data_IF_020765462874
#
_entry.id   IF_020765462874
#
_cell.length_a   1.000
_cell.length_b   1.000
_cell.length_c   1.000
_cell.angle_alpha   90.00
_cell.angle_beta   90.00
_cell.angle_gamma   90.00
#
_symmetry.space_group_name_H-M   'P 1'
#
loop_
_entity.id
_entity.type
_entity.pdbx_description
1 polymer ?
#
# COMPACT_ATOMS: atom_id res chain seq x y z
N UNK A 1 -23.97 -14.45 -51.43
CA UNK A 1 -22.69 -13.53 -50.98
C UNK A 1 -22.74 -13.64 -48.90
N UNK A 2 -22.31 -14.69 -48.67
CA UNK A 2 -21.72 -14.83 -47.49
C UNK A 2 -21.09 -13.87 -46.74
N UNK A 3 -21.05 -12.95 -46.22
CA UNK A 3 -20.16 -12.05 -45.83
C UNK A 3 -19.83 -12.86 -44.42
N UNK A 4 -18.14 -12.75 -44.43
CA UNK A 4 -17.33 -13.42 -43.26
C UNK A 4 -17.53 -12.77 -42.08
N UNK A 5 -17.48 -13.24 -41.23
CA UNK A 5 -17.06 -13.21 -39.67
C UNK A 5 -15.63 -12.25 -39.69
N UNK A 6 -15.88 -10.90 -39.10
CA UNK A 6 -14.77 -10.56 -38.36
C UNK A 6 -15.36 -9.83 -36.84
N UNK A 7 -15.38 -10.78 -35.97
CA UNK A 7 -15.74 -10.32 -34.86
C UNK A 7 -14.23 -9.58 -33.96
N UNK A 8 -13.46 -8.47 -33.84
CA UNK A 8 -12.51 -7.67 -33.45
C UNK A 8 -12.77 -8.09 -31.82
N UNK A 9 -12.99 -8.60 -31.39
CA UNK A 9 -12.64 -8.78 -29.67
C UNK A 9 -11.49 -8.68 -29.25
N UNK A 10 -11.11 -6.81 -28.87
CA UNK A 10 -10.31 -6.08 -28.64
C UNK A 10 -9.54 -6.49 -27.12
N UNK A 11 -8.47 -7.60 -27.15
CA UNK A 11 -8.65 -8.04 -26.05
C UNK A 11 -7.32 -7.17 -25.56
N UNK A 12 -7.55 -5.96 -25.10
CA UNK A 12 -6.11 -5.50 -24.63
C UNK A 12 -6.10 -5.26 -23.26
N UNK A 13 -4.59 -5.95 -22.54
CA UNK A 13 -4.42 -6.34 -21.51
C UNK A 13 -4.60 -5.28 -20.64
N UNK A 14 -4.93 -5.53 -19.84
CA UNK A 14 -4.86 -4.56 -18.88
C UNK A 14 -3.19 -4.88 -18.11
N UNK A 15 -2.31 -3.88 -18.06
CA UNK A 15 -1.45 -4.59 -17.23
C UNK A 15 -1.10 -3.82 -16.00
N UNK A 16 -1.45 -5.17 -15.53
CA UNK A 16 -1.58 -5.22 -13.87
C UNK A 16 -0.01 -4.74 -13.49
N UNK A 17 -0.13 -3.37 -12.80
CA UNK A 17 1.94 -2.92 -12.81
C UNK A 17 1.70 -3.52 -11.53
N UNK A 18 2.13 -5.07 -11.18
CA UNK A 18 2.54 -5.55 -9.99
C UNK A 18 3.40 -5.06 -9.74
N UNK A 19 2.99 -4.34 -8.30
CA UNK A 19 4.05 -3.63 -7.31
C UNK A 19 4.77 -4.81 -6.49
N UNK A 20 5.71 -4.95 -6.14
CA UNK A 20 6.59 -6.49 -5.61
C UNK A 20 7.25 -6.17 -4.34
N UNK A 21 7.13 -6.66 -2.98
CA UNK A 21 7.73 -6.14 -1.75
C UNK A 21 9.01 -6.71 -2.29
N UNK A 22 9.74 -6.44 -2.34
CA UNK A 22 11.30 -6.02 -2.31
C UNK A 22 11.83 -6.72 -1.39
N UNK A 23 12.11 -6.22 0.35
CA UNK A 23 12.36 -6.09 1.17
C UNK A 23 11.40 -5.92 2.07
N UNK A 24 11.49 -6.66 2.83
CA UNK A 24 10.68 -6.22 4.47
C UNK A 24 11.69 -5.94 5.70
N UNK A 25 11.65 -5.56 6.88
CA UNK A 25 12.16 -4.75 8.00
C UNK A 25 10.88 -4.94 8.88
N UNK A 26 10.85 -5.63 10.00
CA UNK A 26 10.10 -5.79 11.46
C UNK A 26 10.82 -4.27 12.08
N UNK A 27 10.10 -3.44 13.06
CA UNK A 27 9.99 -2.77 13.76
C UNK A 27 9.27 -1.90 14.73
N UNK A 28 9.00 -0.82 15.27
CA UNK A 28 8.15 -0.66 15.97
C UNK A 28 8.41 1.05 15.87
N UNK A 29 6.22 1.61 15.97
CA UNK A 29 6.36 2.81 15.70
C UNK A 29 5.62 3.54 17.21
N UNK A 30 6.81 4.70 17.75
CA UNK A 30 5.96 5.15 18.85
C UNK A 30 4.45 6.06 18.29
N UNK A 31 4.02 6.09 19.24
CA UNK A 31 2.93 7.33 18.66
C UNK A 31 1.67 7.95 20.18
N UNK A 32 1.76 8.65 20.67
CA UNK A 32 1.07 9.06 21.77
C UNK A 32 1.20 8.52 22.86
N UNK A 33 3.03 7.90 22.75
CA UNK A 33 3.68 7.52 24.11
C UNK A 33 3.29 5.45 23.96
N UNK A 34 2.10 5.27 23.24
CA UNK A 34 1.64 3.80 22.95
C UNK A 34 3.07 3.40 22.07
N UNK A 35 3.40 2.30 22.01
CA UNK A 35 4.27 1.05 21.32
C UNK A 35 3.71 0.40 20.52
N UNK A 36 3.89 0.43 18.65
CA UNK A 36 3.20 -0.19 17.88
C UNK A 36 4.07 -1.24 17.39
N UNK A 37 3.77 -1.93 16.86
CA UNK A 37 4.16 -3.47 16.11
C UNK A 37 4.25 -2.26 14.31
N UNK A 38 5.56 -2.51 13.80
CA UNK A 38 5.57 -1.94 12.26
C UNK A 38 6.39 -2.93 11.73
N UNK A 39 6.13 -1.97 10.27
CA UNK A 39 7.01 -2.80 9.25
C UNK A 39 7.47 -1.89 8.22
N UNK A 40 8.58 -2.03 7.67
CA UNK A 40 9.22 -1.64 6.65
C UNK A 40 9.59 -1.60 5.24
N UNK A 41 8.50 -1.68 4.74
CA UNK A 41 8.46 -2.25 3.27
C UNK A 41 9.46 -1.75 1.76
N UNK A 42 9.88 -2.07 1.57
CA UNK A 42 10.22 -1.76 -0.33
C UNK A 42 9.53 -1.96 -1.24
N UNK A 43 9.33 -1.98 -2.36
CA UNK A 43 8.19 -1.98 -3.45
C UNK A 43 9.15 -1.88 -4.33
N UNK A 44 9.14 -2.46 -5.52
CA UNK A 44 9.66 -2.14 -6.61
C UNK A 44 8.59 -2.19 -7.64
N UNK A 45 7.70 -0.76 -7.89
CA UNK A 45 6.75 -1.00 -8.88
C UNK A 45 7.84 0.09 -10.59
N UNK A 46 7.92 -1.00 -11.45
CA UNK A 46 8.66 -0.92 -12.77
C UNK A 46 9.77 -0.24 -13.02
N UNK A 47 10.84 -0.95 -11.72
CA UNK A 47 12.29 -0.37 -11.54
C UNK A 47 12.35 0.75 -10.82
N UNK A 48 11.39 1.47 -9.75
CA UNK A 48 11.48 2.14 -9.09
C UNK A 48 11.06 1.58 -7.87
N UNK A 49 12.23 1.40 -6.72
CA UNK A 49 11.77 1.60 -5.49
C UNK A 49 11.21 2.52 -4.65
N UNK A 50 10.60 2.52 -4.09
CA UNK A 50 9.84 3.29 -3.06
C UNK A 50 9.48 2.50 -2.17
N UNK A 51 9.84 3.39 -0.81
CA UNK A 51 9.47 2.71 0.51
C UNK A 51 8.27 3.12 1.41
N UNK A 52 7.67 1.98 2.36
CA UNK A 52 6.46 2.57 3.29
C UNK A 52 6.77 2.26 3.97
N UNK A 53 6.33 2.32 5.07
CA UNK A 53 5.95 1.97 6.90
C UNK A 53 4.30 1.70 7.02
N UNK A 54 4.45 0.27 7.65
CA UNK A 54 2.52 -0.39 7.92
C UNK A 54 3.04 -0.23 9.42
N UNK A 55 1.94 0.71 9.72
CA UNK A 55 1.94 0.31 11.34
C UNK A 55 0.39 -0.87 11.64
N UNK A 56 0.79 -1.17 12.70
CA UNK A 56 -0.52 -2.29 13.32
C UNK A 56 -0.91 -1.84 14.35
N UNK A 57 -2.30 -1.15 14.44
CA UNK A 57 -3.08 -0.28 15.42
C UNK A 57 -4.11 -1.47 15.69
N UNK A 58 -3.66 -2.40 16.49
CA UNK A 58 -5.10 -3.86 16.95
C UNK A 58 -4.93 -4.63 15.59
N UNK A 59 -5.78 -4.61 15.08
CA UNK A 59 -6.45 -5.33 13.89
C UNK A 59 -6.35 -4.51 12.71
N UNK A 60 -6.07 -3.33 12.42
CA UNK A 60 -5.35 -2.37 11.45
C UNK A 60 -4.34 -2.00 11.01
N UNK A 61 -3.85 -1.91 9.82
CA UNK A 61 -2.62 -1.78 9.27
C UNK A 61 -2.77 -0.14 8.69
N UNK A 62 -2.19 0.44 8.55
CA UNK A 62 -2.21 2.06 8.27
C UNK A 62 -0.61 1.80 7.37
N UNK A 63 -0.79 2.98 6.43
CA UNK A 63 0.16 2.56 5.43
C UNK A 63 0.48 4.23 5.26
N UNK A 64 1.89 4.34 5.68
CA UNK A 64 2.70 5.49 6.06
C UNK A 64 3.83 5.78 5.07
N UNK A 65 4.67 7.30 5.08
CA UNK A 65 5.83 7.31 5.08
C UNK A 65 6.85 6.85 5.69
N UNK A 66 7.51 5.69 5.08
CA UNK A 66 8.80 5.46 6.09
C UNK A 66 10.20 6.34 7.10
N UNK A 67 9.83 7.48 6.47
CA UNK A 67 10.66 8.74 6.67
C UNK A 67 9.87 9.78 7.46
N UNK A 68 8.71 10.00 7.69
CA UNK A 68 8.13 10.82 8.00
C UNK A 68 7.14 10.51 9.06
N UNK A 69 7.57 10.76 10.21
CA UNK A 69 6.59 10.66 11.12
C UNK A 69 5.31 11.21 11.95
N UNK A 70 5.16 12.36 11.07
CA UNK A 70 3.71 13.23 11.01
C UNK A 70 3.10 12.16 9.88
N UNK A 71 3.27 11.98 9.03
CA UNK A 71 2.36 11.01 7.84
C UNK A 71 2.12 10.26 8.28
N UNK A 72 2.72 9.27 9.45
CA UNK A 72 1.89 8.12 10.29
C UNK A 72 1.31 8.67 11.41
N UNK A 73 1.86 9.40 11.73
CA UNK A 73 0.62 10.19 13.18
C UNK A 73 -0.67 10.48 12.69
N UNK A 74 -0.35 11.23 11.35
CA UNK A 74 -1.65 11.60 10.80
C UNK A 74 -2.58 10.36 10.11
N UNK A 75 -2.14 9.53 9.53
CA UNK A 75 -2.78 8.06 8.70
C UNK A 75 -3.60 7.76 10.17
N UNK A 76 -2.57 7.39 11.09
CA UNK A 76 -3.40 6.42 12.28
C UNK A 76 -4.88 7.46 12.96
N UNK A 77 -4.31 8.59 12.96
CA UNK A 77 -5.65 9.75 13.67
C UNK A 77 -6.52 9.48 12.85
N UNK A 78 -6.40 9.44 11.52
CA UNK A 78 -7.64 9.59 9.96
C UNK A 78 -8.28 8.32 10.17
N UNK A 79 -7.41 7.34 10.06
CA UNK A 79 -8.43 5.20 10.26
C UNK A 79 -8.74 5.57 11.52
N UNK A 80 -8.52 5.91 12.67
CA UNK A 80 -9.61 6.17 13.84
C UNK A 80 -10.95 7.53 13.48
N UNK A 81 -10.78 8.14 13.21
CA UNK A 81 -12.18 9.07 13.11
C UNK A 81 -12.82 8.22 12.08
N UNK A 82 -12.07 7.92 10.79
CA UNK A 82 -13.14 7.30 10.21
C UNK A 82 -13.99 5.75 10.77
N UNK A 83 -13.62 5.13 11.68
CA UNK A 83 -14.21 3.93 12.57
C UNK A 83 -14.95 4.21 13.66
N UNK A 84 -15.60 5.42 13.61
CA UNK A 84 -15.92 6.06 14.85
C UNK A 84 -17.61 6.03 14.28
N UNK A 85 -17.57 6.14 13.01
CA UNK A 85 -18.91 6.07 11.73
C UNK A 85 -19.61 5.02 11.85
#
# INVERSE_FOLDING_TARGET
MIMRVTTILALSLALAACTEVVSEQDTTFTYRGDVYRAVIRDYDANGRTFTKRVVYDGNRAVSCSATDDLDCAAAISYERLDSND
#
